data_IF_256498532901
#
_entry.id   IF_256498532901
#
_cell.length_a   1.000
_cell.length_b   1.000
_cell.length_c   1.000
_cell.angle_alpha   90.00
_cell.angle_beta   90.00
_cell.angle_gamma   90.00
#
_symmetry.space_group_name_H-M   'P 1'
#
loop_
_entity.id
_entity.type
_entity.pdbx_description
1 polymer ?
#
# COMPACT_ATOMS: atom_id res chain seq x y z
N UNK A 1 -16.13 18.02 13.70
CA UNK A 1 -16.79 17.43 11.99
C UNK A 1 -16.95 16.07 12.13
N UNK A 2 -17.81 15.28 11.57
CA UNK A 2 -18.15 13.86 11.42
C UNK A 2 -18.01 13.86 10.16
N UNK A 3 -18.04 12.86 9.39
CA UNK A 3 -18.09 12.41 7.84
C UNK A 3 -18.65 12.17 7.29
N UNK A 4 -19.78 12.84 7.35
CA UNK A 4 -20.84 13.25 6.49
C UNK A 4 -21.13 14.52 6.29
N UNK A 5 -20.98 15.40 7.09
CA UNK A 5 -20.28 17.08 7.29
C UNK A 5 -19.43 17.76 6.39
N UNK A 6 -18.04 16.68 6.74
CA UNK A 6 -16.70 16.44 6.25
C UNK A 6 -17.42 16.58 4.42
N UNK A 7 -17.94 15.30 4.16
CA UNK A 7 -18.16 15.08 2.60
C UNK A 7 -19.35 16.00 2.10
N UNK A 8 -20.55 16.60 2.86
CA UNK A 8 -20.66 17.61 2.55
C UNK A 8 -20.44 18.87 2.41
N UNK A 9 -19.04 19.55 3.31
CA UNK A 9 -18.44 20.19 2.88
C UNK A 9 -17.73 21.00 1.90
N UNK A 10 -17.03 19.50 1.78
CA UNK A 10 -15.61 19.94 0.81
C UNK A 10 -15.88 18.98 -0.49
N UNK A 11 -17.23 17.80 -0.62
CA UNK A 11 -16.80 17.35 -2.02
C UNK A 11 -18.08 17.80 -2.38
N UNK A 12 -17.82 17.65 -3.66
CA UNK A 12 -18.78 17.32 -4.42
C UNK A 12 -19.58 16.09 -5.16
N UNK A 13 -20.64 16.10 -4.82
CA UNK A 13 -21.05 14.77 -5.57
C UNK A 13 -21.07 14.31 -7.19
N UNK A 14 -20.77 13.62 -7.84
CA UNK A 14 -21.12 12.90 -8.98
C UNK A 14 -22.42 12.68 -9.43
N UNK A 15 -23.34 13.26 -10.01
CA UNK A 15 -24.56 13.03 -10.03
C UNK A 15 -24.76 12.08 -10.63
N UNK A 16 -23.97 11.22 -11.61
CA UNK A 16 -24.08 10.34 -12.78
C UNK A 16 -23.28 9.13 -11.95
N UNK A 17 -22.69 9.13 -11.27
CA UNK A 17 -21.50 7.89 -10.53
C UNK A 17 -21.58 8.36 -9.07
N UNK A 18 -22.32 7.19 -8.84
CA UNK A 18 -22.93 6.31 -7.65
C UNK A 18 -21.16 6.42 -6.63
N UNK A 19 -20.94 7.29 -5.56
CA UNK A 19 -19.55 7.58 -5.03
C UNK A 19 -18.54 8.07 -5.48
N UNK A 20 -18.61 8.91 -6.56
CA UNK A 20 -17.79 9.95 -6.92
C UNK A 20 -17.99 10.83 -6.58
N UNK A 21 -16.86 11.31 -5.70
CA UNK A 21 -16.83 12.85 -5.08
C UNK A 21 -15.02 13.21 -5.38
N UNK A 22 -15.82 14.55 -5.99
CA UNK A 22 -14.86 15.93 -6.16
C UNK A 22 -14.77 16.72 -5.10
N UNK A 23 -13.67 17.16 -4.48
CA UNK A 23 -12.88 17.90 -3.47
C UNK A 23 -13.43 19.19 -4.40
N UNK A 24 -13.97 19.94 -3.78
CA UNK A 24 -13.89 21.59 -3.84
C UNK A 24 -12.55 21.83 -4.34
N UNK A 25 -12.34 22.76 -5.29
CA UNK A 25 -10.54 23.41 -5.29
C UNK A 25 -10.72 24.38 -4.50
N UNK A 26 -11.44 25.46 -4.18
CA UNK A 26 -11.46 26.50 -3.47
C UNK A 26 -11.90 25.94 -2.03
N UNK A 27 -12.17 24.74 -1.26
CA UNK A 27 -12.28 24.20 0.05
C UNK A 27 -10.52 23.55 0.09
N UNK A 28 -9.93 23.04 -0.70
CA UNK A 28 -8.78 22.54 -0.96
C UNK A 28 -8.22 22.61 0.67
N UNK A 29 -7.57 24.05 0.62
CA UNK A 29 -6.69 24.52 1.77
C UNK A 29 -7.42 24.02 3.08
N UNK A 30 -8.96 24.42 3.17
CA UNK A 30 -9.67 23.82 4.19
C UNK A 30 -9.49 22.71 4.85
N UNK A 31 -9.71 21.66 3.43
CA UNK A 31 -9.77 20.44 3.97
C UNK A 31 -8.54 19.75 4.36
N UNK A 32 -7.42 20.40 3.92
CA UNK A 32 -6.38 19.52 4.29
C UNK A 32 -5.76 20.33 5.59
N UNK A 33 -6.27 21.61 6.23
CA UNK A 33 -6.04 21.63 7.63
C UNK A 33 -6.80 21.24 8.45
N UNK A 34 -7.79 20.54 7.84
CA UNK A 34 -9.00 19.60 8.67
C UNK A 34 -8.37 18.60 9.25
N UNK A 35 -7.90 17.97 8.10
CA UNK A 35 -7.47 16.59 8.57
C UNK A 35 -6.27 16.53 9.08
N UNK A 36 -5.17 17.57 8.63
CA UNK A 36 -3.95 17.98 9.53
C UNK A 36 -4.70 18.35 11.17
N UNK A 37 -5.47 18.71 11.39
CA UNK A 37 -5.91 18.86 13.04
C UNK A 37 -6.16 17.12 13.55
N UNK A 38 -6.42 16.72 13.14
CA UNK A 38 -6.39 14.90 13.75
C UNK A 38 -5.50 13.51 12.94
N UNK A 39 -4.66 14.29 12.04
CA UNK A 39 -4.49 13.10 11.43
C UNK A 39 -2.58 13.75 11.02
N UNK A 40 -1.62 12.84 11.60
CA UNK A 40 -0.28 13.29 10.84
C UNK A 40 0.30 12.51 10.12
N UNK A 41 0.87 12.92 9.33
CA UNK A 41 2.03 11.92 8.15
C UNK A 41 2.58 12.82 7.87
N UNK A 42 3.99 11.66 8.13
CA UNK A 42 5.59 12.26 8.04
C UNK A 42 6.14 11.42 6.93
N UNK A 43 6.80 11.43 6.19
CA UNK A 43 7.46 10.43 5.35
C UNK A 43 9.25 10.17 5.59
N UNK A 44 9.43 11.46 6.37
CA UNK A 44 10.91 11.64 6.57
C UNK A 44 11.57 12.61 7.48
N UNK A 45 12.29 12.79 7.91
CA UNK A 45 12.22 13.45 9.30
C UNK A 45 12.82 14.56 8.91
N UNK A 46 13.12 15.31 7.32
CA UNK A 46 13.26 16.92 7.03
C UNK A 46 11.75 17.37 7.40
N UNK A 47 10.62 16.16 6.91
CA UNK A 47 9.44 17.00 7.18
C UNK A 47 8.78 17.39 8.75
N UNK A 48 9.96 17.55 9.98
CA UNK A 48 9.94 18.05 11.00
C UNK A 48 11.21 18.72 11.41
N UNK A 49 12.15 19.26 10.18
CA UNK A 49 13.03 19.85 9.89
C UNK A 49 14.00 19.59 10.98
N UNK A 50 14.60 17.95 10.80
CA UNK A 50 15.69 17.17 11.25
C UNK A 50 16.70 16.84 9.75
N UNK A 51 17.70 16.33 9.93
CA UNK A 51 18.21 15.33 9.27
C UNK A 51 17.99 13.95 8.57
N UNK A 52 17.81 13.91 7.09
CA UNK A 52 17.19 12.66 6.31
C UNK A 52 18.42 12.19 6.88
N UNK A 53 19.14 11.67 7.15
CA UNK A 53 20.86 10.58 7.32
C UNK A 53 20.03 9.69 7.43
N UNK A 54 19.87 8.45 6.45
CA UNK A 54 19.53 7.24 7.06
C UNK A 54 17.79 6.81 5.94
N UNK A 55 17.52 8.14 5.88
CA UNK A 55 15.98 8.33 5.10
C UNK A 55 15.97 8.43 3.82
N UNK A 56 16.89 8.70 3.22
CA UNK A 56 17.50 8.57 1.87
C UNK A 56 16.78 7.45 0.84
N UNK A 57 16.30 7.51 0.41
CA UNK A 57 15.62 5.79 -0.03
C UNK A 57 16.24 5.78 -1.73
N UNK A 58 16.33 4.17 -1.96
CA UNK A 58 17.00 4.21 -2.99
C UNK A 58 16.53 3.89 -4.46
N UNK A 59 16.50 4.19 -5.20
CA UNK A 59 15.83 4.21 -6.79
C UNK A 59 15.03 2.84 -6.14
N UNK A 60 13.43 3.08 -6.59
CA UNK A 60 12.30 2.08 -6.67
C UNK A 60 12.15 1.62 -8.23
N UNK A 61 12.59 0.92 -8.97
CA UNK A 61 12.16 0.00 -10.06
C UNK A 61 10.97 -0.90 -9.78
N UNK A 62 9.82 -0.61 -10.93
CA UNK A 62 8.68 -1.26 -10.62
C UNK A 62 8.45 -1.64 -12.39
N UNK A 63 8.45 -3.12 -12.39
CA UNK A 63 8.71 -3.56 -13.71
C UNK A 63 7.04 -4.48 -14.18
N UNK A 64 6.81 -4.52 -14.99
CA UNK A 64 5.34 -5.05 -15.48
C UNK A 64 5.57 -6.24 -15.90
N UNK A 65 4.74 -7.50 -16.02
CA UNK A 65 5.08 -9.27 -16.90
C UNK A 65 3.41 -9.18 -17.23
N UNK A 66 3.46 -9.02 -18.35
CA UNK A 66 1.86 -9.38 -18.78
C UNK A 66 2.32 -11.08 -18.97
N UNK A 67 1.03 -11.39 -18.44
CA UNK A 67 0.52 -12.72 -19.23
C UNK A 67 -0.03 -12.98 -20.54
N UNK A 68 -0.01 -13.70 -21.72
CA UNK A 68 -1.06 -13.60 -22.69
C UNK A 68 -2.20 -14.56 -22.02
N UNK A 69 -3.86 -14.17 -22.02
CA UNK A 69 -4.64 -15.30 -21.91
C UNK A 69 -5.04 -16.21 -23.02
N UNK A 70 -5.31 -17.22 -22.86
CA UNK A 70 -5.52 -18.03 -23.33
C UNK A 70 -6.77 -18.45 -23.60
N UNK A 71 -7.23 -17.80 -24.92
CA UNK A 71 -9.24 -16.94 -25.42
C UNK A 71 -9.65 -18.25 -25.86
N UNK A 72 -9.35 -19.30 -26.13
CA UNK A 72 -9.62 -20.79 -26.21
C UNK A 72 -10.31 -21.21 -25.26
N UNK A 73 -9.98 -21.26 -24.17
CA UNK A 73 -10.80 -21.43 -22.93
C UNK A 73 -11.57 -20.41 -22.38
N UNK A 74 -12.21 -19.75 -23.16
CA UNK A 74 -13.05 -18.19 -22.81
C UNK A 74 -14.54 -18.87 -22.23
N UNK A 75 -14.85 -20.12 -22.59
CA UNK A 75 -16.27 -20.56 -21.95
C UNK A 75 -17.55 -19.96 -22.83
N UNK A 76 -18.72 -20.83 -22.32
CA UNK A 76 -19.57 -20.00 -22.74
C UNK A 76 -19.97 -18.93 -22.37
N UNK A 77 -21.16 -17.68 -22.48
CA UNK A 77 -21.84 -16.59 -21.96
C UNK A 77 -22.95 -17.81 -21.46
N UNK A 78 -23.84 -16.54 -20.76
CA UNK A 78 -25.36 -17.08 -20.12
C UNK A 78 -26.35 -17.24 -21.20
N UNK A 79 -25.98 -17.39 -22.32
CA UNK A 79 -26.99 -17.77 -23.30
C UNK A 79 -26.17 -18.95 -24.23
N UNK A 80 -25.54 -19.38 -23.70
CA UNK A 80 -24.36 -20.49 -23.82
C UNK A 80 -24.00 -20.50 -25.37
N UNK A 81 -23.39 -19.14 -25.88
CA UNK A 81 -22.78 -19.10 -27.03
C UNK A 81 -21.50 -18.96 -26.43
N UNK A 82 -20.65 -19.57 -27.32
CA UNK A 82 -18.89 -19.94 -26.90
C UNK A 82 -18.27 -18.45 -27.28
N UNK A 83 -17.51 -17.68 -26.15
CA UNK A 83 -16.88 -17.05 -26.13
C UNK A 83 -15.42 -16.59 -26.90
N UNK A 84 -15.66 -15.65 -27.96
CA UNK A 84 -13.65 -15.70 -28.95
C UNK A 84 -13.27 -15.23 -28.15
N UNK A 85 -12.68 -14.30 -27.44
CA UNK A 85 -12.71 -13.25 -26.33
C UNK A 85 -13.17 -13.61 -25.27
N UNK A 86 -11.78 -14.24 -23.66
CA UNK A 86 -12.00 -13.64 -22.65
C UNK A 86 -12.56 -12.27 -22.28
N UNK A 87 -13.43 -12.17 -21.12
CA UNK A 87 -13.87 -10.31 -20.97
C UNK A 87 -13.10 -9.85 -19.71
N UNK A 88 -12.59 -8.96 -19.89
CA UNK A 88 -11.50 -8.30 -18.71
C UNK A 88 -12.17 -8.29 -17.23
N UNK A 89 -11.13 -8.63 -16.72
CA UNK A 89 -11.65 -8.26 -14.89
C UNK A 89 -12.11 -7.61 -14.28
N UNK A 90 -13.35 -6.95 -14.33
CA UNK A 90 -13.83 -5.79 -14.20
C UNK A 90 -14.29 -5.75 -12.26
N UNK A 91 -14.71 -7.02 -11.71
CA UNK A 91 -14.89 -7.03 -10.73
C UNK A 91 -13.91 -8.18 -9.88
N UNK A 92 -14.17 -8.38 -8.15
CA UNK A 92 -13.57 -9.03 -7.58
C UNK A 92 -13.88 -10.91 -8.02
N UNK A 93 -14.58 -11.16 -8.17
CA UNK A 93 -15.28 -12.34 -8.80
C UNK A 93 -14.28 -12.72 -10.27
N UNK A 94 -14.42 -11.72 -11.13
CA UNK A 94 -13.88 -12.23 -11.87
C UNK A 94 -12.34 -12.16 -11.93
N UNK A 95 -11.61 -11.43 -11.44
CA UNK A 95 -9.97 -11.16 -10.93
C UNK A 95 -9.62 -12.33 -10.26
N UNK A 96 -10.20 -12.86 -9.12
CA UNK A 96 -10.16 -14.46 -8.77
C UNK A 96 -10.15 -15.36 -9.33
N UNK A 97 -11.29 -15.35 -10.38
CA UNK A 97 -11.24 -16.74 -11.46
C UNK A 97 -9.82 -16.65 -12.06
N UNK A 98 -9.60 -15.35 -13.18
CA UNK A 98 -8.67 -15.36 -13.83
C UNK A 98 -7.27 -15.33 -12.98
N UNK A 99 -6.97 -15.16 -11.50
CA UNK A 99 -5.66 -15.69 -10.85
C UNK A 99 -5.79 -17.14 -10.90
N UNK A 100 -7.32 -17.99 -10.97
CA UNK A 100 -7.19 -18.99 -10.25
C UNK A 100 -6.75 -20.17 -11.78
N UNK A 101 -6.88 -19.47 -13.15
CA UNK A 101 -7.00 -20.37 -14.51
C UNK A 101 -5.67 -19.91 -14.76
N UNK A 102 -4.88 -18.59 -14.46
CA UNK A 102 -3.19 -18.23 -14.83
C UNK A 102 -2.63 -18.49 -13.99
N UNK A 103 -3.14 -19.18 -13.05
CA UNK A 103 -1.49 -19.83 -11.88
C UNK A 103 -0.32 -20.20 -12.33
N UNK A 104 -0.60 -21.49 -12.96
CA UNK A 104 0.80 -21.56 -13.87
C UNK A 104 1.41 -21.27 -14.35
N UNK A 105 1.32 -19.93 -15.43
CA UNK A 105 1.76 -19.27 -16.29
C UNK A 105 2.36 -18.08 -15.37
N UNK A 106 1.56 -17.37 -14.26
CA UNK A 106 2.31 -16.58 -13.44
C UNK A 106 3.10 -17.11 -12.36
N UNK A 107 3.38 -18.47 -12.31
CA UNK A 107 4.51 -19.13 -11.06
C UNK A 107 5.62 -19.51 -12.22
N UNK A 108 5.41 -20.05 -13.36
CA UNK A 108 6.35 -20.19 -14.59
C UNK A 108 7.25 -18.28 -14.48
N UNK A 109 6.38 -17.52 -14.86
CA UNK A 109 7.03 -16.31 -15.25
C UNK A 109 8.18 -15.80 -13.64
N UNK A 110 7.35 -15.87 -12.39
CA UNK A 110 8.03 -15.42 -11.22
C UNK A 110 8.96 -16.64 -11.02
N UNK A 111 9.19 -17.78 -11.35
CA UNK A 111 10.44 -18.72 -11.18
C UNK A 111 11.74 -18.37 -12.33
N UNK A 112 11.20 -17.71 -13.70
CA UNK A 112 11.98 -17.07 -14.53
C UNK A 112 12.53 -15.96 -13.86
N UNK A 113 12.18 -15.12 -13.31
CA UNK A 113 12.54 -13.82 -12.28
C UNK A 113 13.75 -14.00 -11.66
N UNK A 114 13.09 -15.30 -10.55
CA UNK A 114 14.17 -15.49 -9.63
C UNK A 114 15.62 -16.34 -10.40
N UNK A 115 15.15 -17.25 -10.91
CA UNK A 115 16.57 -17.82 -11.98
C UNK A 115 17.63 -16.88 -12.78
N UNK A 116 17.25 -15.47 -12.75
CA UNK A 116 17.76 -14.34 -13.45
C UNK A 116 18.47 -13.88 -12.67
N UNK A 117 18.56 -14.03 -10.89
CA UNK A 117 18.73 -13.39 -9.85
C UNK A 117 19.07 -14.16 -8.63
N UNK A 118 20.28 -15.88 -8.92
CA UNK A 118 19.59 -16.75 -7.49
C UNK A 118 20.08 -15.82 -6.37
N UNK A 119 21.44 -15.25 -6.56
CA UNK A 119 21.87 -14.57 -5.04
C UNK A 119 21.37 -13.32 -4.56
N UNK A 120 20.09 -12.72 -4.71
CA UNK A 120 19.03 -12.06 -4.32
C UNK A 120 17.89 -13.04 -3.41
N UNK A 121 17.42 -11.97 -2.50
CA UNK A 121 16.85 -12.30 -1.52
C UNK A 121 15.63 -11.86 -2.30
N UNK A 122 14.24 -12.91 -2.31
CA UNK A 122 13.04 -12.61 -2.68
C UNK A 122 11.86 -12.26 -1.86
N UNK A 123 10.83 -11.45 -2.02
CA UNK A 123 10.02 -11.92 -0.73
C UNK A 123 8.29 -12.26 -2.02
N UNK A 124 7.73 -13.35 -2.43
CA UNK A 124 6.82 -13.36 -3.07
C UNK A 124 5.58 -13.65 -2.70
N UNK A 125 4.98 -12.44 -3.12
CA UNK A 125 3.50 -12.54 -2.62
C UNK A 125 2.73 -12.70 -2.91
N UNK A 126 1.48 -14.34 -2.80
CA UNK A 126 0.56 -14.60 -3.35
C UNK A 126 -0.81 -14.21 -2.52
N UNK A 127 -1.78 -14.66 -3.14
CA UNK A 127 -3.21 -14.08 -2.48
C UNK A 127 -3.78 -15.47 -2.07
N UNK A 128 -3.75 -16.40 -3.59
CA UNK A 128 -4.87 -18.00 -3.38
C UNK A 128 -3.60 -19.09 -2.88
N UNK A 129 -4.49 -19.91 -2.05
CA UNK A 129 -3.65 -20.87 -1.64
C UNK A 129 -2.96 -21.69 -2.88
N UNK A 130 -4.05 -22.27 -3.90
CA UNK A 130 -3.49 -22.78 -5.03
C UNK A 130 -1.64 -21.85 -5.66
N UNK A 131 -1.98 -20.51 -5.43
CA UNK A 131 -1.14 -19.96 -5.98
C UNK A 131 0.56 -20.28 -5.15
N UNK A 132 0.18 -20.58 -3.34
CA UNK A 132 0.93 -21.17 -2.99
C UNK A 132 1.67 -22.58 -3.16
N UNK A 133 1.21 -23.45 -2.94
CA UNK A 133 1.24 -24.80 -3.39
C UNK A 133 2.00 -24.61 -4.85
N UNK A 134 1.64 -23.82 -5.85
CA UNK A 134 1.99 -24.11 -7.29
C UNK A 134 3.59 -23.17 -7.14
N UNK A 135 3.93 -22.01 -6.37
CA UNK A 135 5.12 -21.80 -6.24
C UNK A 135 6.14 -22.73 -5.40
N UNK A 136 5.46 -23.84 -4.02
CA UNK A 136 6.09 -24.81 -3.96
C UNK A 136 7.06 -25.33 -4.58
N UNK A 137 5.62 -26.33 -5.45
CA UNK A 137 6.19 -27.00 -6.73
C UNK A 137 7.03 -26.36 -7.44
N UNK A 138 7.14 -24.77 -8.00
CA UNK A 138 7.73 -24.22 -8.85
C UNK A 138 9.54 -24.05 -8.35
N UNK A 139 9.25 -23.57 -7.19
CA UNK A 139 10.97 -23.36 -6.25
C UNK A 139 10.56 -24.35 -4.44
N UNK A 140 11.13 -25.60 -4.67
CA UNK A 140 11.20 -26.32 -3.17
C UNK A 140 11.78 -25.93 -2.48
N UNK A 141 12.70 -24.92 -2.56
CA UNK A 141 13.34 -24.31 -1.31
C UNK A 141 13.11 -22.91 -0.92
N UNK A 142 11.88 -22.08 -1.71
CA UNK A 142 11.27 -21.52 -0.87
C UNK A 142 10.57 -21.43 0.52
N UNK A 143 10.61 -20.82 1.51
CA UNK A 143 9.90 -20.90 2.63
C UNK A 143 8.52 -20.12 2.98
N UNK A 144 7.59 -21.30 3.06
CA UNK A 144 6.81 -20.71 2.98
C UNK A 144 6.00 -20.41 4.71
N UNK A 145 4.54 -19.16 4.30
CA UNK A 145 3.73 -19.27 5.67
C UNK A 145 2.55 -19.06 5.36
N UNK A 146 1.68 -19.29 5.89
CA UNK A 146 0.23 -19.79 6.11
C UNK A 146 -0.61 -19.51 7.41
N UNK A 147 -1.59 -19.63 7.23
CA UNK A 147 -2.29 -19.47 8.41
C UNK A 147 -2.65 -20.43 9.54
N UNK A 148 -2.95 -21.32 8.97
CA UNK A 148 -2.92 -22.85 9.81
C UNK A 148 -1.44 -23.14 10.26
N UNK A 149 -0.63 -22.76 10.09
CA UNK A 149 0.65 -22.92 10.47
C UNK A 149 0.70 -22.55 12.17
N UNK A 150 1.61 -23.41 12.82
CA UNK A 150 2.17 -22.92 14.08
C UNK A 150 2.54 -21.11 14.26
N UNK A 151 2.24 -20.63 15.39
CA UNK A 151 2.62 -19.22 15.33
C UNK A 151 4.06 -18.99 15.67
N UNK A 152 4.96 -20.09 16.06
CA UNK A 152 6.36 -20.03 16.73
C UNK A 152 7.00 -20.01 16.06
N UNK A 153 6.20 -20.97 14.97
CA UNK A 153 7.10 -21.29 13.51
C UNK A 153 7.24 -20.12 12.49
N UNK A 154 6.09 -19.66 12.14
CA UNK A 154 5.68 -18.37 11.58
C UNK A 154 6.54 -17.41 11.36
N UNK A 155 6.65 -17.10 13.40
CA UNK A 155 7.51 -16.10 13.98
C UNK A 155 9.07 -15.93 13.38
N UNK A 156 9.39 -17.30 14.00
CA UNK A 156 10.99 -17.50 13.11
C UNK A 156 10.96 -18.08 12.03
N UNK A 157 10.18 -17.92 10.93
CA UNK A 157 10.69 -17.98 10.08
C UNK A 157 10.77 -16.38 9.16
N UNK A 158 9.74 -15.79 9.80
CA UNK A 158 9.99 -14.17 9.39
C UNK A 158 11.46 -13.20 10.04
N UNK A 159 11.68 -14.11 11.34
CA UNK A 159 12.72 -13.43 11.66
C UNK A 159 14.11 -13.99 10.97
N UNK A 160 14.10 -15.17 10.36
CA UNK A 160 15.06 -15.85 9.81
C UNK A 160 15.21 -15.09 8.17
N UNK A 161 13.91 -14.91 7.76
CA UNK A 161 14.17 -13.76 6.42
C UNK A 161 15.12 -12.34 6.73
N UNK A 162 14.04 -11.94 7.95
CA UNK A 162 14.40 -10.57 7.73
C UNK A 162 16.15 -10.62 8.69
N UNK A 163 16.63 -11.57 8.79
CA UNK A 163 18.21 -11.70 9.19
C UNK A 163 19.26 -12.24 7.71
N UNK A 164 18.12 -12.39 6.85
CA UNK A 164 18.72 -12.77 5.62
C UNK A 164 19.43 -14.40 5.69
N UNK A 165 18.80 -15.25 5.98
CA UNK A 165 18.78 -16.82 6.56
C UNK A 165 18.25 -17.21 5.53
N UNK A 166 17.05 -16.74 5.18
CA UNK A 166 16.32 -17.93 4.11
C UNK A 166 16.16 -16.46 2.73
N UNK A 167 16.29 -17.40 1.97
CA UNK A 167 16.47 -16.20 0.33
C UNK A 167 15.35 -15.93 -0.26
N UNK A 168 14.24 -16.84 -0.63
CA UNK A 168 13.00 -17.31 -1.03
C UNK A 168 12.29 -17.27 0.11
N UNK A 169 11.22 -16.10 0.08
CA UNK A 169 10.03 -16.06 1.30
C UNK A 169 8.57 -16.04 0.51
N UNK A 170 7.58 -17.01 0.26
CA UNK A 170 6.52 -17.13 -0.05
C UNK A 170 5.19 -16.72 1.27
N UNK A 171 4.85 -15.69 1.24
CA UNK A 171 3.78 -15.58 2.30
C UNK A 171 2.79 -14.52 1.44
N UNK A 172 1.58 -14.63 1.95
CA UNK A 172 0.14 -13.88 1.74
C UNK A 172 0.52 -12.51 2.30
N UNK A 173 0.04 -11.35 1.92
CA UNK A 173 0.17 -9.73 2.30
C UNK A 173 -0.13 -9.86 3.34
N UNK A 174 -1.47 -10.08 3.88
CA UNK A 174 -1.71 -9.96 5.07
C UNK A 174 -1.44 -10.63 6.60
N UNK A 175 -0.81 -11.52 6.06
CA UNK A 175 0.25 -12.55 7.11
C UNK A 175 1.50 -11.51 7.42
N UNK A 176 2.56 -11.19 6.29
CA UNK A 176 3.54 -10.52 6.50
C UNK A 176 3.71 -9.27 5.95
N UNK A 177 2.55 -8.29 5.49
CA UNK A 177 2.62 -7.05 4.84
C UNK A 177 2.18 -6.05 6.10
N UNK A 178 2.27 -6.34 7.65
CA UNK A 178 2.15 -5.53 8.88
C UNK A 178 3.24 -5.94 9.52
N UNK A 179 3.71 -4.62 10.25
CA UNK A 179 5.01 -5.33 11.45
C UNK A 179 6.06 -5.81 10.95
N UNK A 180 6.61 -6.53 9.71
CA UNK A 180 7.76 -6.90 9.65
C UNK A 180 8.62 -5.94 9.20
N UNK A 181 10.18 -6.06 8.92
CA UNK A 181 11.06 -5.45 8.10
C UNK A 181 12.18 -6.01 7.51
N UNK A 182 12.32 -6.01 6.35
CA UNK A 182 12.66 -6.61 5.42
C UNK A 182 13.56 -6.26 4.59
N UNK A 183 13.88 -4.92 4.67
CA UNK A 183 15.03 -4.00 3.71
C UNK A 183 16.25 -4.14 4.16
N UNK A 184 16.80 -4.56 5.09
CA UNK A 184 18.00 -5.03 5.41
C UNK A 184 18.65 -5.82 4.36
N UNK A 185 18.11 -6.53 3.94
CA UNK A 185 18.78 -8.03 3.13
C UNK A 185 17.86 -8.25 2.05
N UNK A 186 16.72 -7.86 1.64
CA UNK A 186 15.47 -7.96 0.58
C UNK A 186 14.99 -6.55 -0.25
N UNK A 187 15.34 -6.66 -1.30
CA UNK A 187 15.43 -5.41 -2.13
C UNK A 187 14.53 -5.98 -3.39
N UNK A 188 14.77 -7.13 -3.41
CA UNK A 188 13.08 -7.96 -4.27
C UNK A 188 12.11 -8.30 -3.90
N UNK A 189 10.76 -7.82 -4.79
CA UNK A 189 9.68 -8.25 -4.62
C UNK A 189 8.97 -8.46 -5.82
N UNK A 190 7.96 -9.70 -5.64
CA UNK A 190 7.33 -9.90 -6.76
C UNK A 190 5.85 -10.62 -6.47
N UNK A 191 5.18 -9.45 -6.68
CA UNK A 191 3.52 -9.94 -6.70
C UNK A 191 3.24 -10.83 -7.88
N UNK A 192 2.97 -12.10 -7.25
CA UNK A 192 2.45 -13.32 -8.57
C UNK A 192 1.16 -12.74 -8.94
N UNK A 193 0.17 -12.28 -8.62
CA UNK A 193 -0.86 -11.93 -9.23
C UNK A 193 -0.92 -10.31 -8.31
N UNK A 194 -2.45 -9.82 -9.40
CA UNK A 194 -2.92 -8.17 -8.92
C UNK A 194 -4.28 -8.95 -8.27
N UNK A 195 -4.81 -7.46 -7.25
CA UNK A 195 -6.24 -7.35 -7.10
C UNK A 195 -6.32 -6.01 -6.54
N UNK A 196 -7.67 -5.52 -6.30
CA UNK A 196 -7.54 -3.99 -6.03
C UNK A 196 -7.79 -3.98 -4.43
N UNK A 197 -7.00 -4.35 -3.82
CA UNK A 197 -6.12 -4.02 -2.12
C UNK A 197 -5.25 -3.24 -2.24
N UNK A 198 -5.61 -2.06 -2.70
CA UNK A 198 -4.16 -0.67 -2.92
C UNK A 198 -3.63 -0.86 -2.02
N UNK A 199 -4.02 -1.11 -0.23
CA UNK A 199 -3.48 -0.76 1.20
C UNK A 199 -2.68 -1.70 1.57
N UNK A 200 -3.11 -3.38 0.95
CA UNK A 200 -2.09 -4.15 0.88
C UNK A 200 -0.96 -4.43 0.29
N UNK A 201 -1.41 -3.81 -1.40
CA UNK A 201 -0.29 -4.20 -2.18
C UNK A 201 0.59 -2.93 -1.77
N UNK A 202 0.74 -1.41 -1.63
CA UNK A 202 1.30 -0.07 -0.80
C UNK A 202 2.13 -0.68 0.45
N UNK A 203 1.56 -1.23 1.60
CA UNK A 203 2.35 -1.94 2.17
C UNK A 203 3.01 -2.99 2.27
N UNK A 204 2.73 -3.91 1.42
CA UNK A 204 3.77 -4.96 1.19
C UNK A 204 5.13 -4.18 0.40
N UNK A 205 4.65 -3.24 -0.85
CA UNK A 205 5.91 -2.61 -0.94
C UNK A 205 6.95 -2.07 0.12
N UNK A 206 6.24 -1.31 1.11
CA UNK A 206 7.14 -1.04 2.57
C UNK A 206 7.38 -1.87 2.84
N UNK A 207 7.34 -3.19 2.95
CA UNK A 207 8.76 -4.14 3.60
C UNK A 207 10.02 -4.06 3.72
N UNK A 208 10.07 -3.81 2.04
CA UNK A 208 11.25 -3.70 1.56
C UNK A 208 11.90 -2.10 1.02
N UNK A 209 10.99 -1.28 1.02
CA UNK A 209 11.08 -0.19 0.17
C UNK A 209 11.03 0.56 1.34
N UNK A 210 11.95 1.65 2.73
CA UNK A 210 11.76 1.68 3.75
C UNK A 210 13.11 2.53 4.14
N UNK A 211 13.23 3.01 5.25
CA UNK A 211 14.69 3.64 5.52
C UNK A 211 15.90 2.66 5.81
N UNK A 212 16.66 3.09 5.89
CA UNK A 212 17.99 2.08 6.07
C UNK A 212 17.74 1.01 5.16
N UNK A 213 16.99 1.57 3.78
CA UNK A 213 17.33 0.07 2.43
C UNK A 213 18.90 1.45 1.36
N UNK A 214 19.40 0.07 1.37
CA UNK A 214 20.62 0.73 0.67
C UNK A 214 20.87 0.54 -0.79
N UNK A 215 19.96 -0.90 -1.12
CA UNK A 215 20.21 -1.18 -2.23
C UNK A 215 18.61 -0.99 -3.06
N UNK A 216 19.20 -0.58 -4.86
CA UNK A 216 18.01 -0.44 -5.16
C UNK A 216 16.87 -1.55 -5.39
N UNK A 217 15.36 -1.01 -5.15
CA UNK A 217 14.67 -1.73 -4.93
C UNK A 217 13.86 -2.01 -6.26
N UNK A 218 13.84 -3.42 -6.37
CA UNK A 218 12.37 -4.16 -7.77
C UNK A 218 11.86 -4.63 -6.99
N UNK A 219 10.65 -4.23 -7.75
CA UNK A 219 8.89 -4.48 -7.31
C UNK A 219 8.65 -4.85 -9.15
N UNK A 220 8.41 -6.39 -8.96
CA UNK A 220 8.40 -7.48 -10.11
C UNK A 220 6.42 -7.51 -10.16
N UNK A 221 5.23 -7.27 -11.29
CA UNK A 221 4.43 -7.17 -11.14
C UNK A 221 3.55 -7.96 -11.91
N UNK A 222 3.42 -8.92 -11.83
CA UNK A 222 3.27 -10.23 -12.59
C UNK A 222 1.18 -10.36 -12.86
N UNK A 223 0.70 -10.17 -13.90
CA UNK A 223 -0.59 -9.73 -14.15
C UNK A 223 -0.84 -9.97 -15.67
N UNK A 224 -2.50 -10.59 -16.08
CA UNK A 224 -2.67 -11.00 -17.31
C UNK A 224 -3.34 -9.96 -17.86
N UNK A 225 -3.40 -10.38 -19.06
CA UNK A 225 -3.95 -9.67 -20.31
C UNK A 225 -5.52 -9.26 -19.46
N UNK A 226 -6.36 -10.12 -19.40
CA UNK A 226 -7.97 -9.47 -18.48
C UNK A 226 -7.75 -8.86 -17.12
N UNK A 227 -6.02 -8.40 -16.20
CA UNK A 227 -5.98 -7.77 -15.25
C UNK A 227 -5.92 -6.53 -15.39
N UNK A 228 -5.66 -6.05 -17.18
CA UNK A 228 -4.61 -4.54 -17.32
C UNK A 228 -6.32 -2.95 -16.55
N UNK A 229 -6.90 -4.02 -16.14
CA UNK A 229 -7.73 -2.49 -15.90
C UNK A 229 -7.59 -2.61 -14.07
N UNK A 230 -7.63 -3.93 -13.35
CA UNK A 230 -6.57 -3.95 -12.24
C UNK A 230 -5.53 -3.15 -11.74
N UNK A 231 -4.76 -3.92 -12.31
CA UNK A 231 -3.49 -2.64 -12.30
C UNK A 231 -3.49 -1.36 -12.77
N UNK A 232 -4.37 -1.03 -13.64
CA UNK A 232 -4.66 0.63 -13.89
C UNK A 232 -5.11 1.42 -12.76
N UNK A 233 -6.33 1.04 -12.24
CA UNK A 233 -6.56 1.22 -11.06
C UNK A 233 -5.49 0.96 -9.62
N UNK A 234 -4.83 0.26 -9.74
CA UNK A 234 -3.75 0.41 -8.56
C UNK A 234 -2.92 1.46 -8.90
N UNK A 235 -2.52 1.58 -9.97
CA UNK A 235 -1.60 2.39 -10.32
C UNK A 235 -2.36 4.28 -10.09
N UNK A 236 -3.47 4.16 -10.53
CA UNK A 236 -4.11 5.42 -10.23
C UNK A 236 -4.39 5.50 -8.58
N UNK A 237 -4.48 4.50 -7.82
CA UNK A 237 -4.80 4.71 -6.34
C UNK A 237 -3.35 5.30 -5.59
N UNK A 238 -1.89 4.61 -6.47
CA UNK A 238 -1.04 4.94 -5.95
C UNK A 238 -0.35 6.44 -6.13
N UNK A 239 -0.62 7.11 -7.70
CA UNK A 239 -0.63 8.08 -7.68
C UNK A 239 -1.23 9.29 -7.08
N UNK A 240 -2.51 8.64 -6.85
CA UNK A 240 -3.28 9.61 -5.58
C UNK A 240 -2.46 9.57 -4.62
N UNK A 241 -2.45 8.34 -3.72
CA UNK A 241 -1.47 8.05 -2.33
C UNK A 241 -0.90 9.03 -2.52
N UNK A 242 0.62 8.76 -3.30
CA UNK A 242 2.05 9.87 -3.13
C UNK A 242 1.51 11.15 -3.65
N UNK A 243 0.31 11.98 -4.29
CA UNK A 243 -0.40 13.21 -3.99
C UNK A 243 -1.31 13.36 -2.45
N UNK A 244 -1.13 12.67 -2.13
CA UNK A 244 -2.11 12.85 -0.84
C UNK A 244 -0.89 12.81 0.14
N UNK A 245 -0.02 12.46 0.26
CA UNK A 245 1.60 12.07 0.84
C UNK A 245 2.26 13.60 0.95
N UNK A 246 2.30 13.86 -0.99
CA UNK A 246 2.84 15.33 -0.69
C UNK A 246 2.29 16.40 -0.03
N UNK A 247 0.87 16.88 -0.03
CA UNK A 247 -0.25 17.59 0.63
C UNK A 247 0.29 18.07 1.95
N UNK A 248 -0.15 16.37 2.44
CA UNK A 248 0.28 16.57 3.86
C UNK A 248 1.41 16.65 4.77
N UNK A 249 2.75 16.51 3.92
CA UNK A 249 3.83 16.89 4.41
C UNK A 249 4.05 18.35 3.94
N UNK A 250 3.65 18.99 2.87
CA UNK A 250 3.33 20.16 2.93
C UNK A 250 2.66 21.64 3.98
N UNK A 251 1.30 20.82 4.43
CA UNK A 251 0.83 21.22 5.70
C UNK A 251 1.83 21.30 6.91
N UNK A 252 2.44 20.01 7.24
CA UNK A 252 3.37 20.02 8.06
C UNK A 252 4.72 21.22 8.17
N UNK A 253 5.21 20.44 7.24
CA UNK A 253 6.09 22.20 6.80
C UNK A 253 6.01 23.48 6.94
N UNK A 254 4.58 23.60 6.82
CA UNK A 254 3.65 24.99 6.61
C UNK A 254 3.50 25.44 7.78
N UNK A 255 2.78 24.85 8.27
CA UNK A 255 1.75 24.99 10.09
C UNK A 255 2.70 24.51 11.46
N UNK A 256 3.62 23.32 11.13
CA UNK A 256 4.34 22.41 12.04
C UNK A 256 3.74 21.68 12.52
N UNK A 257 3.74 21.00 13.53
CA UNK A 257 3.09 19.66 14.57
C UNK A 257 2.10 20.32 15.52
N UNK A 258 1.80 21.81 15.91
CA UNK A 258 1.13 22.37 17.05
C UNK A 258 -0.04 22.30 16.11
N UNK A 259 -0.86 21.64 17.25
CA UNK A 259 -2.01 20.72 17.07
C UNK A 259 -3.23 22.82 17.41
N UNK A 260 -2.87 23.05 17.92
CA UNK A 260 -3.07 24.70 18.34
C UNK A 260 -3.28 25.75 16.87
N UNK A 261 -1.70 25.78 16.19
CA UNK A 261 -1.75 26.54 15.05
C UNK A 261 -2.40 26.02 14.48
N UNK A 262 -2.58 24.66 13.60
CA UNK A 262 -3.43 24.17 12.54
C UNK A 262 -4.92 24.57 13.09
N UNK A 263 -5.25 24.10 14.31
CA UNK A 263 -6.82 24.44 14.47
C UNK A 263 -7.13 26.27 14.48
N UNK A 264 -6.18 26.95 14.92
CA UNK A 264 -6.48 28.17 14.77
C UNK A 264 -6.54 29.11 13.19
N UNK A 265 -5.63 28.12 12.57
CA UNK A 265 -5.90 28.86 11.05
C UNK A 265 -7.32 27.90 10.59
N UNK A 266 -7.82 26.77 10.78
CA UNK A 266 -8.59 26.16 10.36
C UNK A 266 -9.83 26.66 11.00
N UNK A 267 -9.67 27.03 12.19
CA UNK A 267 -11.12 28.29 12.50
C UNK A 267 -10.99 29.56 11.59
N UNK A 268 -9.99 30.16 11.27
CA UNK A 268 -10.29 31.34 10.63
C UNK A 268 -10.57 31.24 9.04
N UNK A 269 -9.89 30.36 8.96
CA UNK A 269 -10.62 29.98 7.38
C UNK A 269 -12.31 29.70 7.10
N UNK A 270 -12.56 28.92 8.16
CA UNK A 270 -13.63 28.79 8.54
C UNK A 270 -14.61 29.89 9.21
N UNK A 271 -14.17 31.00 9.11
CA UNK A 271 -14.86 31.98 9.78
C UNK A 271 -15.20 31.89 11.23
N UNK A 272 -14.92 31.09 11.95
CA UNK A 272 -15.03 31.31 13.59
C UNK A 272 -13.91 31.80 14.11
N UNK A 273 -14.19 33.07 14.76
CA UNK A 273 -13.32 33.81 15.92
C UNK A 273 -13.70 33.04 16.65
N UNK A 274 -12.64 32.16 17.08
CA UNK A 274 -11.93 31.84 19.18
C UNK A 274 -11.82 32.69 19.96
N UNK A 275 -13.11 32.81 20.42
CA UNK A 275 -12.61 33.47 21.50
C UNK A 275 -11.55 33.10 22.81
N UNK A 276 -10.39 33.64 22.54
CA UNK A 276 -9.31 32.99 23.66
C UNK A 276 -10.09 33.07 25.26
N UNK A 277 -10.56 32.15 25.28
CA UNK A 277 -10.51 32.24 26.71
C UNK A 277 -9.02 31.66 27.21
N UNK A 278 -8.90 32.87 27.89
CA UNK A 278 -7.13 32.70 28.84
C UNK A 278 -7.57 31.90 30.52
N UNK A 279 -7.62 30.84 29.94
CA UNK A 279 -8.01 30.20 31.71
C UNK A 279 -6.22 30.85 32.44
N UNK A 280 -6.70 31.93 32.91
CA UNK A 280 -6.03 32.20 34.21
C UNK A 280 -6.36 31.08 35.23
N UNK A 281 -5.38 30.30 35.42
CA UNK A 281 -5.54 29.35 37.14
C UNK A 281 -4.55 28.08 36.79
N UNK A 282 -3.33 28.47 36.74
CA UNK A 282 -2.32 27.71 36.84
C UNK A 282 -1.52 28.15 37.87
N UNK A 283 -1.44 28.52 39.34
CA UNK A 283 -1.11 29.06 40.54
C UNK A 283 -0.43 27.35 40.76
N UNK A 284 1.31 27.97 40.51
CA UNK A 284 2.26 27.03 41.09
C UNK A 284 2.17 26.86 42.60
N UNK A 285 1.88 25.29 43.02
CA UNK A 285 1.58 25.02 44.62
C UNK A 285 3.50 25.23 44.88
N UNK A 286 4.60 25.95 45.48
CA UNK A 286 5.58 25.74 46.07
C UNK A 286 5.89 24.84 46.89
N UNK A 287 6.29 23.50 46.04
CA UNK A 287 6.72 22.55 47.56
C UNK A 287 8.07 23.66 48.73
N UNK A 288 7.51 23.81 49.44
CA UNK A 288 8.41 24.13 50.44
C UNK A 288 8.24 22.81 51.57
N UNK A 289 8.47 21.88 51.66
CA UNK A 289 8.79 21.52 53.13
C UNK A 289 9.86 20.23 52.87
N UNK A 290 11.10 20.48 53.67
CA UNK A 290 11.58 19.87 54.33
C UNK A 290 12.79 17.95 53.78
#
# INVERSE_FOLDING_TARGET
>A
MDTGQALTRFFQRDSTKANNLTLYPHKEQEFWLWVASWALFISKPSDLGYDDTGYDLPPLDVRYHEIPVDHKSAGADKDGQMKLIRDAAVGLKDAAKEKRDSIEARVKKMAEIVNESPDDHFILWHDLEAERHAIKKALPEAVEIYGNQDIDLREQRVIDFSRGHIKLFATKKELSGSGCNFQRYCHRAIFVGIDYEFNDFIQAIHRIYRFLQTERVIIDIIYTESERQILRVLLEKWKQYDYLMGKMTEIVKKYGLSNTSITDKLARHMGVERTIVKDKHFTAVNNDCI
#
